data_IF_719494334068
#
_entry.id   IF_719494334068
#
_cell.length_a   1.000
_cell.length_b   1.000
_cell.length_c   1.000
_cell.angle_alpha   90.00
_cell.angle_beta   90.00
_cell.angle_gamma   90.00
#
_symmetry.space_group_name_H-M   'P 1'
#
loop_
_entity.id
_entity.type
_entity.pdbx_description
1 polymer ?
#
# COMPACT_ATOMS: atom_id res chain seq x y z
N UNK A 1 -31.48 -64.95 -48.71
CA UNK A 1 -30.28 -64.06 -48.01
C UNK A 1 -30.61 -62.61 -47.90
N UNK A 2 -31.90 -62.61 -46.81
CA UNK A 2 -32.11 -61.25 -45.65
C UNK A 2 -31.45 -61.42 -44.71
N UNK A 3 -30.49 -60.84 -44.10
CA UNK A 3 -29.91 -61.19 -42.61
C UNK A 3 -31.37 -60.41 -41.61
N UNK A 4 -32.19 -60.96 -41.25
CA UNK A 4 -32.80 -60.24 -40.75
C UNK A 4 -32.08 -58.90 -40.54
N UNK A 5 -32.84 -57.52 -40.91
CA UNK A 5 -32.12 -56.21 -40.21
C UNK A 5 -33.00 -55.67 -39.10
N UNK A 6 -34.28 -56.32 -38.65
CA UNK A 6 -34.36 -55.93 -37.02
C UNK A 6 -33.54 -56.39 -36.11
N UNK A 7 -33.08 -57.54 -35.68
CA UNK A 7 -31.79 -57.95 -34.61
C UNK A 7 -30.88 -57.01 -34.50
N UNK A 8 -30.45 -57.03 -35.86
CA UNK A 8 -28.47 -56.20 -36.08
C UNK A 8 -28.88 -54.76 -35.57
N UNK A 9 -29.98 -53.87 -35.84
CA UNK A 9 -30.30 -52.66 -35.54
C UNK A 9 -31.11 -52.61 -34.07
N UNK A 10 -31.17 -53.69 -33.10
CA UNK A 10 -31.79 -53.78 -32.02
C UNK A 10 -30.01 -54.21 -30.95
N UNK A 11 -29.42 -55.23 -31.61
CA UNK A 11 -28.33 -54.86 -30.54
C UNK A 11 -26.96 -53.72 -30.82
N UNK A 12 -27.63 -53.26 -32.50
CA UNK A 12 -26.64 -51.68 -32.38
C UNK A 12 -26.95 -50.61 -31.24
N UNK A 13 -28.53 -50.75 -31.12
CA UNK A 13 -28.85 -49.51 -29.75
C UNK A 13 -28.28 -49.79 -28.83
N UNK A 14 -28.40 -51.40 -28.41
CA UNK A 14 -28.00 -51.69 -26.95
C UNK A 14 -26.47 -51.54 -26.75
N UNK A 15 -25.51 -51.29 -27.99
CA UNK A 15 -23.96 -51.07 -27.98
C UNK A 15 -23.95 -49.98 -27.89
N UNK A 16 -24.67 -48.88 -28.81
CA UNK A 16 -24.64 -47.61 -28.66
C UNK A 16 -25.20 -46.87 -27.04
N UNK A 17 -25.98 -47.34 -26.36
CA UNK A 17 -26.34 -47.14 -25.39
C UNK A 17 -25.64 -46.92 -24.36
N UNK A 18 -24.45 -48.23 -24.40
CA UNK A 18 -23.52 -48.80 -23.55
C UNK A 18 -22.70 -47.81 -23.35
N UNK A 19 -22.02 -47.64 -24.61
CA UNK A 19 -20.88 -46.94 -25.18
C UNK A 19 -20.81 -45.46 -24.76
N UNK A 20 -22.70 -45.11 -25.09
CA UNK A 20 -22.71 -43.85 -24.41
C UNK A 20 -22.74 -43.39 -22.96
N UNK A 21 -23.40 -44.30 -22.15
CA UNK A 21 -23.35 -44.46 -20.92
C UNK A 21 -21.79 -44.60 -20.20
N UNK A 22 -20.74 -44.91 -20.79
CA UNK A 22 -19.72 -45.75 -20.24
C UNK A 22 -18.90 -43.94 -20.59
N UNK A 23 -19.22 -43.42 -21.76
CA UNK A 23 -18.07 -42.13 -22.49
C UNK A 23 -19.11 -41.23 -21.53
N UNK A 24 -20.05 -41.24 -21.48
CA UNK A 24 -20.83 -39.54 -20.22
C UNK A 24 -20.05 -40.12 -18.49
N UNK A 25 -20.29 -41.34 -18.52
CA UNK A 25 -19.97 -41.27 -16.89
C UNK A 25 -18.12 -40.73 -16.71
N UNK A 26 -17.24 -41.22 -17.89
CA UNK A 26 -15.68 -41.31 -17.87
C UNK A 26 -15.42 -39.70 -18.17
N UNK A 27 -16.54 -38.91 -18.92
CA UNK A 27 -16.44 -37.23 -19.49
C UNK A 27 -17.02 -36.62 -17.65
N UNK A 28 -18.24 -37.11 -17.27
CA UNK A 28 -18.12 -35.91 -15.84
C UNK A 28 -17.41 -36.55 -14.84
N UNK A 29 -16.51 -37.90 -14.67
CA UNK A 29 -15.35 -38.23 -13.83
C UNK A 29 -14.31 -37.11 -13.97
N UNK A 30 -14.03 -37.34 -15.17
CA UNK A 30 -12.61 -36.39 -15.59
C UNK A 30 -13.35 -34.91 -15.85
N UNK A 31 -14.12 -34.25 -16.05
CA UNK A 31 -14.65 -32.49 -15.93
C UNK A 31 -14.67 -32.70 -14.14
N UNK A 32 -15.04 -33.56 -13.33
CA UNK A 32 -15.05 -33.39 -12.31
C UNK A 32 -13.35 -32.88 -11.39
N UNK A 33 -12.82 -34.54 -11.70
CA UNK A 33 -11.61 -33.81 -10.95
C UNK A 33 -11.03 -32.68 -12.00
N UNK A 34 -10.99 -32.26 -12.88
CA UNK A 34 -10.17 -30.64 -13.87
C UNK A 34 -11.11 -29.59 -12.75
N UNK A 35 -12.08 -29.91 -12.58
CA UNK A 35 -12.87 -28.73 -11.63
C UNK A 35 -12.31 -28.55 -10.19
N UNK A 36 -11.96 -29.96 -9.73
CA UNK A 36 -11.14 -29.66 -8.32
C UNK A 36 -10.02 -29.51 -8.54
N UNK A 37 -9.38 -30.01 -9.10
CA UNK A 37 -8.00 -29.73 -8.95
C UNK A 37 -7.39 -27.46 -9.95
N UNK A 38 -8.52 -27.69 -10.22
CA UNK A 38 -8.33 -26.11 -10.67
C UNK A 38 -8.48 -25.42 -9.43
N UNK A 39 -9.91 -26.19 -8.94
CA UNK A 39 -10.09 -24.73 -8.08
C UNK A 39 -9.35 -24.81 -6.73
N UNK A 40 -8.76 -25.93 -6.09
CA UNK A 40 -7.71 -26.19 -5.50
C UNK A 40 -6.35 -25.19 -5.67
N UNK A 41 -6.13 -25.55 -6.98
CA UNK A 41 -4.85 -24.82 -7.53
C UNK A 41 -4.32 -23.91 -7.69
N UNK A 42 -5.13 -23.14 -8.30
CA UNK A 42 -5.41 -21.99 -8.84
C UNK A 42 -6.58 -20.75 -8.30
N UNK A 43 -7.72 -21.36 -7.81
CA UNK A 43 -8.70 -20.62 -7.19
C UNK A 43 -8.54 -20.20 -5.46
N UNK A 44 -8.34 -21.07 -5.20
CA UNK A 44 -7.97 -20.92 -3.15
C UNK A 44 -6.59 -19.96 -3.61
N UNK A 45 -5.64 -20.24 -3.80
CA UNK A 45 -4.63 -18.76 -4.00
C UNK A 45 -4.83 -17.39 -4.17
N UNK A 46 -5.61 -17.49 -5.36
CA UNK A 46 -5.99 -16.37 -5.88
C UNK A 46 -7.02 -15.56 -5.25
N UNK A 47 -7.82 -16.60 -4.15
CA UNK A 47 -8.66 -16.35 -3.35
C UNK A 47 -7.74 -15.11 -2.20
N UNK A 48 -6.96 -16.19 -1.37
CA UNK A 48 -5.88 -15.83 -0.61
C UNK A 48 -5.50 -14.43 -1.20
N UNK A 49 -4.61 -14.18 -2.05
CA UNK A 49 -3.94 -13.18 -2.60
C UNK A 49 -4.50 -12.08 -2.21
N UNK A 50 -5.86 -11.99 -3.17
CA UNK A 50 -6.97 -10.82 -3.28
C UNK A 50 -7.95 -10.69 -1.65
N UNK A 51 -7.53 -11.43 -0.68
CA UNK A 51 -7.90 -11.22 0.75
C UNK A 51 -6.79 -10.35 1.48
N UNK A 52 -5.81 -10.74 1.19
CA UNK A 52 -4.85 -10.31 1.39
C UNK A 52 -4.13 -8.97 0.87
N UNK A 53 -4.24 -8.28 0.22
CA UNK A 53 -4.25 -7.09 -0.24
C UNK A 53 -5.47 -5.93 0.06
N UNK A 54 -6.50 -7.04 -0.15
CA UNK A 54 -7.77 -5.56 0.72
C UNK A 54 -7.48 -5.97 2.22
N UNK A 55 -6.98 -6.67 2.87
CA UNK A 55 -6.84 -6.43 4.42
C UNK A 55 -5.53 -5.46 4.94
N UNK A 56 -4.66 -5.39 3.61
CA UNK A 56 -3.13 -4.66 3.55
C UNK A 56 -3.90 -3.53 3.30
N UNK A 57 -4.88 -3.10 2.59
CA UNK A 57 -5.45 -1.71 1.77
C UNK A 57 -6.12 -0.99 3.10
N UNK A 58 -6.53 -1.84 3.98
CA UNK A 58 -7.35 -1.22 5.29
C UNK A 58 -6.47 -0.44 6.19
N UNK A 59 -5.30 -1.61 6.45
CA UNK A 59 -3.79 -0.90 7.49
C UNK A 59 -2.52 -1.40 6.79
N UNK A 60 -1.86 -0.62 6.64
CA UNK A 60 -0.83 -0.79 5.64
C UNK A 60 0.35 -0.56 6.40
N UNK A 61 0.05 0.33 7.32
CA UNK A 61 1.46 0.08 8.77
C UNK A 61 1.74 -1.18 9.31
N UNK A 62 0.56 -1.68 9.21
CA UNK A 62 0.47 -3.30 10.11
C UNK A 62 1.33 -4.42 9.80
N UNK A 63 2.31 -4.90 10.34
CA UNK A 63 2.99 -5.84 9.69
C UNK A 63 2.52 -7.59 9.57
N UNK A 64 0.86 -7.53 10.51
CA UNK A 64 0.50 -8.80 10.33
C UNK A 64 -0.32 -8.48 9.04
N UNK A 65 -0.72 -7.72 8.32
CA UNK A 65 -1.44 -7.67 7.34
C UNK A 65 -0.27 -8.27 5.69
N UNK A 66 0.98 -8.09 5.96
CA UNK A 66 1.34 -8.66 4.89
C UNK A 66 1.45 -10.13 4.85
N UNK A 67 1.38 -10.36 3.49
CA UNK A 67 1.22 -11.86 2.93
C UNK A 67 2.01 -12.55 3.25
N UNK A 68 1.82 -13.61 3.83
CA UNK A 68 3.25 -14.56 3.88
C UNK A 68 3.58 -15.62 3.03
N UNK A 69 4.21 -15.65 2.01
CA UNK A 69 4.42 -16.00 0.37
C UNK A 69 4.69 -18.20 1.25
N UNK A 70 3.82 -18.60 -0.06
CA UNK A 70 4.44 -20.06 0.29
C UNK A 70 5.28 -20.63 0.00
N UNK A 71 5.53 -21.65 -0.02
CA UNK A 71 6.86 -22.40 -0.61
C UNK A 71 6.51 -22.92 -1.86
N UNK A 72 5.77 -22.23 -2.50
CA UNK A 72 5.71 -22.82 -4.07
C UNK A 72 6.79 -21.83 -4.87
N UNK A 73 6.95 -23.07 -6.00
CA UNK A 73 7.75 -22.60 -7.09
C UNK A 73 6.84 -22.36 -8.52
N UNK A 74 5.94 -21.87 -8.60
CA UNK A 74 5.05 -21.74 -9.58
C UNK A 74 4.82 -20.37 -9.71
N UNK A 75 4.22 -20.12 -10.63
CA UNK A 75 3.87 -18.88 -11.18
C UNK A 75 3.04 -17.67 -9.72
N UNK A 76 2.48 -18.40 -8.73
CA UNK A 76 1.16 -18.25 -8.11
C UNK A 76 2.23 -17.57 -6.99
N UNK A 77 3.19 -18.93 -6.74
CA UNK A 77 4.09 -18.43 -5.13
C UNK A 77 5.15 -17.20 -5.48
N UNK A 78 4.97 -17.14 -7.16
CA UNK A 78 6.01 -15.92 -7.25
C UNK A 78 5.39 -14.80 -7.34
N UNK A 79 3.99 -14.55 -7.56
CA UNK A 79 2.83 -13.74 -7.74
C UNK A 79 2.71 -13.21 -5.74
N UNK A 80 2.76 -14.32 -4.82
CA UNK A 80 3.16 -13.97 -3.38
C UNK A 80 4.20 -13.61 -2.80
N UNK A 81 5.28 -13.81 -3.50
CA UNK A 81 6.16 -13.13 -3.30
C UNK A 81 6.37 -11.94 -3.36
N UNK A 82 6.16 -11.20 -4.60
CA UNK A 82 5.95 -10.35 -5.44
C UNK A 82 5.19 -9.57 -4.56
N UNK A 83 3.94 -9.84 -4.02
CA UNK A 83 3.08 -8.99 -3.42
C UNK A 83 3.75 -8.42 -2.39
N UNK A 84 4.06 -9.75 -1.13
CA UNK A 84 5.05 -9.70 -0.18
C UNK A 84 5.66 -8.29 0.15
N UNK A 85 6.82 -8.14 -1.56
CA UNK A 85 8.00 -7.57 -1.52
C UNK A 85 7.29 -6.07 -1.92
N UNK A 86 6.22 -6.14 -2.82
CA UNK A 86 5.53 -4.73 -3.01
C UNK A 86 4.61 -4.05 -1.73
N UNK A 87 3.98 -5.08 -0.88
CA UNK A 87 3.42 -4.38 0.83
C UNK A 87 4.71 -3.52 1.80
N UNK A 88 5.51 -4.60 1.35
CA UNK A 88 7.07 -3.78 2.41
C UNK A 88 7.13 -2.30 1.92
N UNK A 89 7.34 -2.42 0.45
CA UNK A 89 7.99 -1.34 0.01
C UNK A 89 6.88 0.07 0.19
N UNK A 90 5.80 -0.23 -0.20
CA UNK A 90 4.35 0.78 0.41
C UNK A 90 4.66 1.32 1.80
N UNK A 91 4.91 -0.12 2.60
CA UNK A 91 4.53 0.48 4.32
C UNK A 91 5.79 1.13 4.73
N UNK A 92 7.31 1.11 3.85
CA UNK A 92 8.31 1.91 4.52
C UNK A 92 7.97 3.50 3.92
N UNK A 93 7.65 3.41 2.95
CA UNK A 93 7.04 4.81 2.09
C UNK A 93 6.00 5.49 3.12
N UNK A 94 5.00 4.71 3.78
CA UNK A 94 3.96 5.75 4.69
C UNK A 94 4.87 5.63 5.70
N UNK A 95 6.03 4.73 6.16
CA UNK A 95 6.56 5.23 7.59
C UNK A 95 7.14 6.57 7.50
N UNK A 96 7.81 6.14 6.12
CA UNK A 96 8.92 7.67 6.22
C UNK A 96 7.91 9.24 6.10
N UNK A 97 7.13 9.27 5.07
CA UNK A 97 5.94 9.96 5.22
C UNK A 97 5.02 10.73 6.79
N UNK A 98 5.02 9.27 7.31
CA UNK A 98 4.82 9.92 8.82
C UNK A 98 5.84 10.61 9.48
N UNK A 99 7.15 10.32 9.40
CA UNK A 99 8.42 10.92 10.34
C UNK A 99 8.64 12.04 9.61
N UNK A 100 8.43 12.80 7.91
CA UNK A 100 8.21 13.84 7.48
C UNK A 100 7.37 15.32 7.88
N UNK A 101 6.00 14.26 8.23
CA UNK A 101 4.79 15.01 9.05
C UNK A 101 4.88 15.36 10.44
N UNK A 102 5.59 14.41 11.69
CA UNK A 102 6.09 14.82 12.85
C UNK A 102 7.04 15.78 12.72
N UNK A 103 8.10 15.81 11.95
CA UNK A 103 9.23 17.22 11.92
C UNK A 103 8.31 18.03 11.05
N UNK A 104 7.89 18.05 10.31
CA UNK A 104 6.88 19.65 9.95
C UNK A 104 6.38 19.79 10.94
N UNK A 105 5.54 19.25 11.74
CA UNK A 105 4.74 19.64 12.92
C UNK A 105 5.53 20.13 13.92
N UNK A 106 6.90 19.95 14.36
CA UNK A 106 7.63 20.08 15.15
C UNK A 106 8.56 21.42 15.05
N UNK A 107 8.85 21.39 13.68
CA UNK A 107 9.61 22.52 13.02
C UNK A 107 8.61 23.66 12.96
N UNK A 108 6.90 23.74 12.97
CA UNK A 108 6.22 24.39 12.65
C UNK A 108 5.84 25.51 13.84
N UNK A 109 5.82 24.42 15.18
CA UNK A 109 5.73 25.06 16.61
C UNK A 109 7.27 25.56 17.23
N UNK A 110 8.15 25.48 16.41
CA UNK A 110 9.29 26.13 16.44
C UNK A 110 9.57 27.57 16.12
N UNK A 111 8.92 27.38 15.17
CA UNK A 111 8.96 28.69 13.97
C UNK A 111 7.61 30.04 14.25
N UNK A 112 6.67 29.00 15.14
CA UNK A 112 5.97 29.68 15.41
C UNK A 112 6.02 30.33 17.16
N UNK A 113 6.60 29.45 18.40
CA UNK A 113 7.56 30.21 19.01
C UNK A 113 8.40 30.92 19.30
N UNK A 114 9.15 30.83 17.95
CA UNK A 114 10.25 32.31 17.88
C UNK A 114 9.61 33.92 17.38
N UNK A 115 8.69 33.19 16.39
CA UNK A 115 7.50 34.30 16.87
C UNK A 115 7.01 34.85 17.58
N UNK A 116 7.24 34.09 18.66
CA UNK A 116 6.16 34.63 19.77
C UNK A 116 7.35 35.50 20.57
N UNK A 117 8.31 35.34 20.60
CA UNK A 117 9.80 35.37 21.45
C UNK A 117 10.44 36.33 20.72
N UNK A 118 9.81 36.88 19.20
CA UNK A 118 10.30 37.85 18.85
C UNK A 118 9.53 39.35 19.09
N UNK A 119 8.10 38.96 18.75
CA UNK A 119 7.20 39.96 19.12
C UNK A 119 7.38 40.44 20.61
N UNK A 120 7.69 39.56 22.02
CA UNK A 120 8.05 39.93 23.41
C UNK A 120 8.78 40.68 23.30
N UNK A 121 10.45 40.20 22.76
CA UNK A 121 11.32 40.75 22.43
C UNK A 121 11.41 42.52 21.91
N UNK A 122 10.76 42.53 21.29
CA UNK A 122 9.88 44.15 20.51
C UNK A 122 9.26 44.62 21.24
N UNK A 123 8.05 44.14 22.16
CA UNK A 123 7.76 45.04 23.12
C UNK A 123 8.67 45.46 24.14
N UNK A 124 9.15 44.37 24.52
CA UNK A 124 10.56 44.71 25.66
C UNK A 124 11.56 45.89 25.23
N UNK A 125 11.65 45.50 24.25
CA UNK A 125 12.59 46.62 23.52
C UNK A 125 12.03 48.06 23.39
N UNK A 126 11.08 47.62 23.01
CA UNK A 126 9.81 49.43 22.78
C UNK A 126 9.82 50.13 23.92
N UNK A 127 9.69 49.35 25.47
CA UNK A 127 9.74 49.73 26.34
C UNK A 127 11.41 50.01 27.17
N UNK A 128 12.39 49.27 26.71
CA UNK A 128 13.52 49.99 27.23
C UNK A 128 14.23 51.29 25.79
N UNK A 129 13.95 51.29 24.92
CA UNK A 129 13.88 52.28 23.85
C UNK A 129 13.24 53.79 24.72
N UNK A 130 12.49 54.05 25.19
CA UNK A 130 11.87 54.48 25.88
C UNK A 130 13.20 55.14 26.94
N UNK A 131 13.78 54.18 27.38
CA UNK A 131 14.93 54.88 28.04
C UNK A 131 16.47 55.05 26.94
N UNK A 132 17.08 56.21 27.37
CA UNK A 132 17.41 56.13 26.47
C UNK A 132 19.21 55.96 26.02
N UNK A 133 19.53 54.93 25.62
CA UNK A 133 21.01 54.16 25.17
C UNK A 133 21.20 54.17 23.86
N UNK A 134 22.11 54.77 22.74
CA UNK A 134 22.38 55.17 21.42
C UNK A 134 23.12 53.36 21.24
N UNK A 135 23.67 52.66 21.71
CA UNK A 135 24.21 51.30 21.57
C UNK A 135 23.02 49.96 21.33
N UNK A 136 22.12 50.02 21.89
CA UNK A 136 20.79 49.16 22.11
C UNK A 136 20.14 49.69 20.57
N UNK A 137 19.70 50.59 20.16
CA UNK A 137 19.19 51.01 19.02
C UNK A 137 19.91 50.29 17.60
N UNK A 138 21.22 50.36 17.45
CA UNK A 138 21.86 50.14 16.34
C UNK A 138 21.38 48.23 16.15
N UNK A 139 21.78 47.83 17.09
CA UNK A 139 21.89 46.45 17.19
C UNK A 139 20.96 45.29 17.16
N UNK A 140 19.40 46.15 17.56
CA UNK A 140 18.16 45.23 17.71
C UNK A 140 17.72 45.26 16.17
N UNK A 141 17.44 45.78 15.30
CA UNK A 141 17.09 45.97 13.57
C UNK A 141 18.14 44.75 13.36
N UNK A 142 19.07 44.21 12.81
CA UNK A 142 19.75 43.54 12.58
C UNK A 142 19.70 41.75 12.76
N UNK A 143 19.79 41.96 14.51
CA UNK A 143 19.06 40.47 14.76
C UNK A 143 17.88 40.35 14.59
N UNK A 144 16.86 41.07 14.92
CA UNK A 144 15.28 40.85 14.33
C UNK A 144 15.19 40.28 12.65
N UNK A 145 16.00 40.99 12.01
CA UNK A 145 16.32 40.36 10.36
C UNK A 145 16.95 39.04 9.76
N UNK A 146 18.01 39.04 10.86
CA UNK A 146 18.55 37.61 10.95
C UNK A 146 17.72 36.65 11.09
N UNK A 147 16.87 36.47 11.98
CA UNK A 147 15.95 35.58 12.30
C UNK A 147 14.47 35.44 12.25
N UNK A 148 14.04 36.51 11.43
CA UNK A 148 13.23 36.45 10.48
C UNK A 148 13.68 35.66 9.16
N UNK A 149 15.11 35.82 8.50
CA UNK A 149 15.64 34.50 7.36
C UNK A 149 16.02 33.74 8.15
N UNK A 150 15.93 33.26 8.85
CA UNK A 150 16.41 31.71 9.10
C UNK A 150 15.00 31.15 9.32
N UNK A 151 13.73 31.66 10.08
CA UNK A 151 12.53 31.46 9.70
C UNK A 151 12.16 30.91 8.76
N UNK A 152 12.61 31.85 7.76
CA UNK A 152 11.89 31.72 6.79
C UNK A 152 12.75 30.45 5.64
N UNK A 153 13.88 30.71 6.00
CA UNK A 153 14.98 29.24 5.35
C UNK A 153 14.16 27.97 5.63
N UNK A 154 14.05 27.88 7.37
CA UNK A 154 13.32 26.43 7.13
C UNK A 154 11.85 26.42 7.31
N UNK A 155 11.01 27.11 6.75
CA UNK A 155 9.56 27.26 6.21
C UNK A 155 9.69 26.86 5.17
N UNK A 156 10.41 27.66 4.04
CA UNK A 156 10.88 26.99 2.98
C UNK A 156 11.67 25.39 2.38
N UNK A 157 12.65 24.83 3.54
CA UNK A 157 12.67 23.98 3.29
C UNK A 157 11.79 23.08 3.56
N UNK A 158 10.86 23.55 4.89
CA UNK A 158 9.84 22.31 4.83
C UNK A 158 8.82 22.37 3.72
N UNK A 159 8.64 23.39 2.62
CA UNK A 159 7.96 23.68 1.96
C UNK A 159 8.29 22.45 1.05
N UNK A 160 9.09 22.94 0.72
CA UNK A 160 10.19 22.04 -0.57
C UNK A 160 10.09 20.55 -0.40
N UNK A 161 10.47 20.39 1.13
CA UNK A 161 10.06 18.75 1.33
C UNK A 161 8.99 18.00 1.26
N UNK A 162 7.47 18.79 1.05
CA UNK A 162 6.59 18.75 1.04
C UNK A 162 6.09 18.73 -0.37
N UNK A 163 6.79 19.13 -1.32
CA UNK A 163 6.32 19.24 -2.79
C UNK A 163 6.89 18.17 -3.43
N UNK A 164 7.92 17.88 -3.36
CA UNK A 164 9.22 16.71 -3.95
C UNK A 164 8.97 15.25 -3.87
N UNK A 165 7.89 14.95 -3.30
CA UNK A 165 7.45 13.68 -3.32
C UNK A 165 5.83 13.37 -2.93
#
# INVERSE_FOLDING_TARGET
MVMLEAPLRTAMYEYSRNILALSLVISIITAGLIYITLHWLLIRPIRAITHSMVRFRTAPEDTENIIIPSQRSDEVGTAETELAAMQQVVRQALQQKKHLTELGGAVSRISHDLRNILAHAQLVSDRLSALKDPTVRQLTPGLIQSIGRAIDLCTDTLSYSRADS
#
